data_IF_106339648636
#
_entry.id   IF_106339648636
#
_cell.length_a   1.000
_cell.length_b   1.000
_cell.length_c   1.000
_cell.angle_alpha   90.00
_cell.angle_beta   90.00
_cell.angle_gamma   90.00
#
_symmetry.space_group_name_H-M   'P 1'
#
loop_
_entity.id
_entity.type
_entity.pdbx_description
1 polymer ?
#
# COMPACT_ATOMS: atom_id res chain seq x y z
N UNK A 1 9.63 -6.85 6.07
CA UNK A 1 9.87 -6.23 4.38
C UNK A 1 9.26 -8.14 3.92
N UNK A 2 8.37 -8.06 2.58
CA UNK A 2 7.94 -9.10 1.59
C UNK A 2 8.40 -8.75 0.50
N UNK A 3 9.61 -10.10 0.10
CA UNK A 3 10.30 -9.55 -1.31
C UNK A 3 10.19 -10.95 -2.09
N UNK A 4 9.62 -10.17 -3.48
CA UNK A 4 9.76 -11.27 -4.61
C UNK A 4 11.35 -11.25 -5.46
N UNK A 5 11.85 -11.99 -5.59
CA UNK A 5 12.90 -12.12 -6.31
C UNK A 5 13.00 -12.95 -7.70
N UNK A 6 13.16 -12.27 -8.67
CA UNK A 6 13.74 -12.66 -10.10
C UNK A 6 15.15 -12.96 -10.17
N UNK A 7 15.75 -13.56 -11.20
CA UNK A 7 16.87 -13.60 -11.39
C UNK A 7 18.16 -12.27 -11.15
N UNK A 8 17.46 -11.16 -11.75
CA UNK A 8 18.09 -9.66 -11.97
C UNK A 8 17.28 -8.65 -10.90
N UNK A 9 16.46 -9.13 -10.37
CA UNK A 9 15.12 -7.90 -9.97
C UNK A 9 14.15 -8.72 -8.68
N UNK A 10 13.91 -7.34 -7.91
CA UNK A 10 13.56 -7.38 -6.44
C UNK A 10 12.16 -6.49 -6.98
N UNK A 11 10.86 -6.97 -6.68
CA UNK A 11 9.79 -6.29 -5.75
C UNK A 11 10.00 -5.92 -4.41
N UNK A 12 9.96 -5.40 -3.25
CA UNK A 12 9.67 -4.93 -1.79
C UNK A 12 8.67 -4.60 -1.66
N UNK A 13 7.95 -4.61 -0.49
CA UNK A 13 7.00 -4.54 0.36
C UNK A 13 7.23 -4.48 1.66
N UNK A 14 6.65 -2.93 2.27
CA UNK A 14 6.84 -2.96 3.86
C UNK A 14 5.48 -3.38 4.16
N UNK A 15 5.24 -4.15 5.03
CA UNK A 15 3.91 -4.73 5.82
C UNK A 15 3.60 -3.49 6.66
N UNK A 16 2.25 -3.36 6.87
CA UNK A 16 1.48 -2.51 7.76
C UNK A 16 0.74 -2.73 8.85
N UNK A 17 0.66 -2.56 10.19
CA UNK A 17 -0.57 -3.52 11.04
C UNK A 17 -2.00 -3.33 10.45
N UNK A 18 -2.36 -2.11 10.37
CA UNK A 18 -3.22 -0.96 10.08
C UNK A 18 -3.75 -0.89 8.55
N UNK A 19 -3.01 -1.24 7.63
CA UNK A 19 -2.97 0.01 6.35
C UNK A 19 -2.18 -1.39 5.02
N UNK A 20 -2.67 -0.94 4.18
CA UNK A 20 -2.00 -1.41 3.16
C UNK A 20 -0.36 -1.42 3.34
N UNK A 21 0.38 -2.31 2.75
CA UNK A 21 1.57 -2.36 2.24
C UNK A 21 1.85 -1.79 1.69
N UNK A 22 3.28 -0.91 2.06
CA UNK A 22 3.88 0.33 1.19
C UNK A 22 4.74 -0.15 -0.07
N UNK A 23 4.88 0.70 -1.03
CA UNK A 23 5.97 -0.02 -2.01
C UNK A 23 7.27 0.48 -1.58
N UNK A 24 8.21 -0.26 -1.85
CA UNK A 24 9.87 0.27 -1.31
C UNK A 24 10.70 -0.33 -2.15
N UNK A 25 10.40 -1.05 -3.12
CA UNK A 25 11.32 -1.07 -4.56
C UNK A 25 10.61 -1.97 -5.56
N UNK A 26 10.92 -1.53 -7.19
CA UNK A 26 10.81 -2.04 -7.93
C UNK A 26 11.49 -1.86 -9.20
N UNK A 27 12.82 -3.28 -8.98
CA UNK A 27 13.79 -2.79 -9.91
C UNK A 27 15.29 -4.00 -9.92
N UNK A 28 16.04 -3.53 -10.48
CA UNK A 28 17.46 -4.52 -10.04
C UNK A 28 17.68 -5.03 -8.34
N UNK A 29 17.91 -5.99 -8.83
CA UNK A 29 18.20 -7.18 -7.61
C UNK A 29 18.52 -6.58 -6.10
N UNK A 30 17.89 -6.49 -5.34
CA UNK A 30 18.34 -5.74 -3.33
C UNK A 30 18.15 -6.99 -2.42
N UNK A 31 18.86 -6.66 -1.86
CA UNK A 31 18.43 -7.08 -0.34
C UNK A 31 17.43 -6.68 0.26
N UNK A 32 16.22 -7.47 0.48
CA UNK A 32 15.19 -6.46 1.58
C UNK A 32 15.47 -6.39 2.92
N UNK A 33 16.60 -7.49 3.27
CA UNK A 33 16.35 -6.69 4.89
C UNK A 33 17.80 -5.47 4.69
N UNK A 34 18.34 -5.35 3.94
CA UNK A 34 19.01 -4.18 3.96
C UNK A 34 18.42 -2.99 3.56
N UNK A 35 16.87 -2.57 3.41
CA UNK A 35 16.40 -1.50 3.10
C UNK A 35 15.46 -1.36 4.89
N UNK A 36 16.24 0.19 5.15
CA UNK A 36 15.31 0.56 6.43
C UNK A 36 13.67 0.88 5.77
N UNK A 37 13.11 1.16 7.47
CA UNK A 37 11.55 1.52 7.24
C UNK A 37 11.52 2.60 6.40
N UNK A 38 10.47 2.73 5.75
CA UNK A 38 10.14 3.75 4.97
C UNK A 38 10.00 5.09 5.94
N UNK A 39 9.19 5.07 6.85
CA UNK A 39 9.20 6.00 7.88
C UNK A 39 10.33 7.10 8.39
N UNK A 40 11.58 6.26 8.65
CA UNK A 40 12.86 6.71 8.89
C UNK A 40 13.77 7.38 7.82
N UNK A 41 12.92 6.65 6.48
CA UNK A 41 13.66 7.57 5.51
C UNK A 41 12.91 9.22 4.83
N UNK A 42 11.82 9.35 5.00
CA UNK A 42 10.48 10.14 4.71
C UNK A 42 11.07 11.71 5.69
N UNK A 43 11.00 12.86 5.13
CA UNK A 43 10.91 13.99 5.85
C UNK A 43 9.49 14.12 5.46
N UNK A 44 9.25 15.16 6.90
CA UNK A 44 7.52 15.25 7.47
C UNK A 44 6.73 15.94 6.03
N UNK A 45 5.75 15.79 6.57
CA UNK A 45 5.20 16.03 4.91
C UNK A 45 4.55 17.92 5.43
N UNK A 46 5.08 18.59 4.08
CA UNK A 46 4.92 19.69 4.44
C UNK A 46 3.68 20.39 4.36
N UNK A 47 2.63 19.98 3.84
CA UNK A 47 1.09 20.01 4.29
C UNK A 47 0.53 19.22 5.18
N UNK A 48 0.41 19.88 6.62
CA UNK A 48 0.08 19.27 7.65
C UNK A 48 -1.32 18.06 7.29
N UNK A 49 -0.96 16.77 7.28
CA UNK A 49 -2.10 16.25 7.82
C UNK A 49 -1.72 15.58 9.03
N UNK A 50 -2.18 15.02 9.70
CA UNK A 50 -1.59 14.46 11.46
C UNK A 50 -0.81 13.37 10.85
N UNK A 51 -1.00 12.53 9.76
CA UNK A 51 -0.73 11.30 9.39
C UNK A 51 0.29 11.19 8.37
N UNK A 52 1.42 10.86 8.00
CA UNK A 52 1.95 10.51 6.65
C UNK A 52 0.96 9.67 5.90
N UNK A 53 1.50 10.00 4.60
CA UNK A 53 0.29 9.26 3.72
C UNK A 53 1.11 8.87 2.58
N UNK A 54 2.29 8.00 2.58
CA UNK A 54 3.54 6.76 1.57
C UNK A 54 2.54 6.06 0.54
N UNK A 55 2.99 6.22 -0.73
CA UNK A 55 2.90 5.17 -1.58
C UNK A 55 2.22 3.94 -1.22
N UNK A 56 1.77 3.04 -0.96
CA UNK A 56 0.76 1.76 -0.50
C UNK A 56 0.56 1.28 -2.28
N UNK A 57 0.14 -0.28 -2.00
CA UNK A 57 0.10 -1.40 -2.44
C UNK A 57 -1.40 -0.85 -3.78
N UNK A 58 -2.54 -0.19 -2.94
CA UNK A 58 -4.00 0.26 -3.25
C UNK A 58 -4.26 1.79 -2.88
N UNK A 59 -3.36 2.42 -3.50
CA UNK A 59 -3.79 3.95 -3.26
C UNK A 59 -5.16 4.21 -3.34
N UNK A 60 -5.86 4.66 -2.20
CA UNK A 60 -7.28 4.93 -2.40
C UNK A 60 -7.04 6.58 -3.07
N UNK A 61 -8.23 7.27 -3.42
CA UNK A 61 -8.91 8.94 -3.73
C UNK A 61 -8.95 9.33 -2.76
N UNK A 62 -8.31 10.59 -2.60
CA UNK A 62 -8.47 11.53 -1.36
C UNK A 62 -7.36 11.01 -0.25
N UNK A 63 -7.93 11.48 1.01
CA UNK A 63 -7.20 11.21 2.04
C UNK A 63 -5.62 11.83 2.14
N UNK A 64 -5.70 12.32 1.55
CA UNK A 64 -4.05 12.78 1.26
C UNK A 64 -3.33 12.41 -0.18
N UNK A 65 -3.48 11.57 -0.47
CA UNK A 65 -3.14 10.85 -1.92
C UNK A 65 -3.74 11.38 -2.86
N UNK A 66 -2.93 12.89 -3.87
CA UNK A 66 -3.39 13.04 -5.09
C UNK A 66 -2.98 12.46 -6.30
N UNK A 67 -2.08 11.15 -6.36
CA UNK A 67 -2.26 10.71 -7.44
C UNK A 67 -3.11 9.68 -8.06
N UNK A 68 -2.72 9.23 -8.61
CA UNK A 68 -4.26 8.08 -9.57
C UNK A 68 -4.57 7.18 -8.39
N UNK A 69 -5.71 6.90 -8.45
CA UNK A 69 -6.22 5.68 -7.26
C UNK A 69 -6.43 4.47 -7.94
N UNK A 70 -6.26 3.55 -7.16
CA UNK A 70 -6.57 1.68 -7.70
C UNK A 70 -8.07 1.81 -8.36
N UNK A 71 -8.74 2.23 -7.57
CA UNK A 71 -10.30 1.67 -7.57
C UNK A 71 -10.87 3.50 -7.12
N UNK A 72 -11.93 3.50 -8.20
CA UNK A 72 -13.34 4.37 -7.40
C UNK A 72 -14.68 3.83 -7.72
N UNK A 73 -14.78 3.72 -6.66
CA UNK A 73 -16.71 3.22 -6.24
C UNK A 73 -17.60 4.22 -6.12
N UNK A 74 -18.73 3.70 -6.37
CA UNK A 74 -20.19 4.62 -6.20
C UNK A 74 -21.04 4.08 -6.16
N UNK A 75 -21.70 4.70 -4.39
CA UNK A 75 -23.21 3.96 -4.20
C UNK A 75 -24.51 3.78 -5.31
N UNK A 76 -25.28 2.84 -4.36
CA UNK A 76 -26.44 2.87 -4.97
C UNK A 76 -27.17 3.90 -5.78
N UNK A 77 -27.05 5.48 -4.72
CA UNK A 77 -27.31 6.40 -5.42
C UNK A 77 -26.62 7.27 -6.01
N UNK A 78 -25.85 7.34 -7.03
CA UNK A 78 -24.76 7.63 -7.69
C UNK A 78 -23.35 8.19 -6.60
N UNK A 79 -23.56 8.52 -5.23
CA UNK A 79 -22.55 9.57 -4.99
C UNK A 79 -20.90 8.26 -4.61
N UNK A 80 -19.97 8.75 -3.97
CA UNK A 80 -19.25 8.70 -4.39
C UNK A 80 -18.93 7.73 -3.15
N UNK A 81 -17.79 6.47 -3.16
CA UNK A 81 -18.00 6.03 -1.58
C UNK A 81 -16.61 6.15 -1.43
N UNK A 82 -16.41 6.40 -0.59
CA UNK A 82 -15.01 6.48 0.14
C UNK A 82 -14.38 5.09 0.98
N UNK A 83 -12.72 4.70 0.03
CA UNK A 83 -12.73 3.61 0.80
C UNK A 83 -11.45 4.16 1.37
N UNK A 84 -11.07 2.99 2.65
CA UNK A 84 -10.21 2.93 3.42
C UNK A 84 -9.85 1.65 3.95
N UNK A 85 -8.57 0.90 3.41
CA UNK A 85 -8.39 0.15 3.94
C UNK A 85 -7.90 0.14 5.26
N UNK A 86 -8.21 -0.59 6.37
CA UNK A 86 -7.59 -0.99 7.77
C UNK A 86 -7.38 -2.35 8.29
N UNK A 87 -7.13 -2.77 7.37
CA UNK A 87 -6.55 -4.11 7.60
C UNK A 87 -6.42 -4.58 5.98
N UNK A 88 -5.15 -5.37 6.29
CA UNK A 88 -3.99 -6.01 5.25
C UNK A 88 -3.51 -7.60 5.77
N UNK A 89 -4.23 -8.37 4.92
CA UNK A 89 -3.22 -9.57 4.80
C UNK A 89 -2.60 -10.19 4.01
N UNK A 90 -1.33 -10.63 3.86
CA UNK A 90 -0.15 -10.95 3.25
C UNK A 90 0.12 -12.43 3.14
N UNK A 91 -0.05 -12.86 1.92
CA UNK A 91 0.20 -14.32 1.69
C UNK A 91 1.56 -14.66 0.52
N UNK A 92 2.71 -15.08 1.03
CA UNK A 92 3.97 -15.70 0.26
C UNK A 92 3.51 -17.34 0.11
N UNK A 93 3.66 -17.24 -1.57
CA UNK A 93 3.91 -18.56 -2.41
C UNK A 93 4.90 -18.44 -2.97
N UNK A 94 5.59 -19.60 -3.35
CA UNK A 94 6.55 -20.09 -4.39
C UNK A 94 5.90 -18.90 -5.54
N UNK A 95 6.71 -18.07 -5.92
CA UNK A 95 6.76 -17.08 -7.44
C UNK A 95 5.54 -15.75 -7.22
N UNK A 96 4.60 -15.92 -6.02
CA UNK A 96 3.93 -14.86 -5.94
C UNK A 96 4.09 -14.38 -4.21
N UNK A 97 2.89 -13.00 -4.31
CA UNK A 97 2.97 -12.76 -3.04
C UNK A 97 0.94 -12.36 -3.52
N UNK A 98 0.16 -12.41 -2.25
CA UNK A 98 -1.12 -12.11 -2.69
C UNK A 98 -1.10 -11.25 -1.04
N UNK A 99 -1.59 -9.51 -1.57
CA UNK A 99 -2.52 -8.75 -0.53
C UNK A 99 -3.99 -9.18 -0.99
N UNK A 100 -4.42 -9.16 0.32
CA UNK A 100 -5.78 -8.87 0.72
C UNK A 100 -6.60 -7.80 1.40
N UNK A 101 -6.72 -6.34 1.04
CA UNK A 101 -7.06 -5.63 1.84
C UNK A 101 -8.59 -5.30 1.90
N UNK A 102 -9.05 -4.92 3.11
CA UNK A 102 -10.31 -4.76 3.84
C UNK A 102 -10.41 -3.24 4.46
N UNK A 103 -11.57 -2.67 3.45
CA UNK A 103 -12.38 -1.67 4.35
C UNK A 103 -13.71 -2.61 5.07
N UNK A 104 -13.65 -2.22 6.32
CA UNK A 104 -14.80 -2.75 7.08
C UNK A 104 -15.91 -2.09 7.21
N UNK A 105 -15.70 -1.04 7.35
CA UNK A 105 -17.08 0.26 7.25
C UNK A 105 -17.14 -0.20 5.86
N UNK A 106 -16.82 0.39 5.10
CA UNK A 106 -17.83 0.34 3.30
C UNK A 106 -18.12 -1.31 3.32
N UNK A 107 -17.33 -1.97 4.09
CA UNK A 107 -17.95 -3.56 3.15
C UNK A 107 -16.98 -4.42 1.96
N UNK A 108 -15.75 -3.52 1.56
CA UNK A 108 -14.99 -3.71 0.12
C UNK A 108 -13.94 -4.72 0.65
N UNK A 109 -13.40 -5.60 -0.34
CA UNK A 109 -12.49 -6.37 0.04
C UNK A 109 -11.78 -5.96 -1.68
N UNK A 110 -10.16 -6.03 -1.48
CA UNK A 110 -9.59 -6.13 -2.60
C UNK A 110 -8.52 -7.18 -2.90
#
# INVERSE_FOLDING_TARGET
MIALHAKDASLVWEPRPDAAPLWRHCGPRVSAKALRPLADQRTAASYSMDADVPLDVAPVGGLGWFGPEMLRLRKADGSALAVQFSHAEAAESEGAVRFTLRDALAGVEL
#
